data_IF_851287459484
#
_entry.id   IF_851287459484
#
_cell.length_a   1.000
_cell.length_b   1.000
_cell.length_c   1.000
_cell.angle_alpha   90.00
_cell.angle_beta   90.00
_cell.angle_gamma   90.00
#
_symmetry.space_group_name_H-M   'P 1'
#
loop_
_entity.id
_entity.type
_entity.pdbx_description
1 polymer ?
#
# COMPACT_ATOMS: atom_id res chain seq x y z
N UNK A 1 -17.38 -7.47 -3.23
CA UNK A 1 -15.94 -7.91 -3.19
C UNK A 1 -15.45 -5.69 -3.49
N UNK A 2 -15.75 -5.03 -2.91
CA UNK A 2 -15.50 -3.42 -2.94
C UNK A 2 -13.99 -3.07 -2.05
N UNK A 3 -12.85 -2.50 -2.63
CA UNK A 3 -11.87 -2.07 -2.02
C UNK A 3 -12.77 -0.41 -0.97
N UNK A 4 -12.64 -0.58 -0.27
CA UNK A 4 -12.63 -0.01 0.69
C UNK A 4 -13.09 1.35 0.69
N UNK A 5 -14.13 1.85 0.64
CA UNK A 5 -15.31 2.84 -0.09
C UNK A 5 -14.85 4.30 0.40
N UNK A 6 -13.74 4.15 1.46
CA UNK A 6 -13.30 5.34 2.08
C UNK A 6 -11.63 5.82 2.54
N UNK A 7 -10.76 6.71 2.54
CA UNK A 7 -9.34 6.75 2.31
C UNK A 7 -9.13 6.23 4.15
N UNK A 8 -8.32 5.41 4.32
CA UNK A 8 -7.68 5.03 5.88
C UNK A 8 -6.60 5.25 5.96
N UNK A 9 -6.00 5.55 7.30
CA UNK A 9 -4.89 5.79 7.43
C UNK A 9 -4.31 4.31 8.14
N UNK A 10 -3.45 3.74 7.80
CA UNK A 10 -2.74 2.41 8.08
C UNK A 10 -1.03 2.78 8.43
N UNK A 11 -0.77 2.25 9.62
CA UNK A 11 0.32 2.02 10.30
C UNK A 11 1.15 0.76 10.02
N UNK A 12 2.44 1.01 9.55
CA UNK A 12 3.38 -0.40 9.11
C UNK A 12 4.10 -0.07 10.06
N UNK A 13 4.74 -1.16 10.73
CA UNK A 13 6.38 -1.28 11.51
C UNK A 13 7.43 -1.33 9.95
N UNK A 14 8.45 -0.51 9.92
CA UNK A 14 9.69 -0.68 8.99
C UNK A 14 10.38 -1.51 9.58
N UNK A 15 10.31 -2.66 8.95
CA UNK A 15 11.16 -3.96 9.14
C UNK A 15 12.57 -3.81 8.61
N UNK A 16 13.74 -4.58 8.51
CA UNK A 16 14.76 -5.27 7.86
C UNK A 16 14.37 -5.75 6.41
N UNK A 17 13.17 -6.25 6.66
CA UNK A 17 12.55 -6.59 5.02
C UNK A 17 11.85 -5.71 4.62
N UNK A 18 11.55 -4.54 5.21
CA UNK A 18 10.68 -3.11 4.71
C UNK A 18 9.65 -3.23 4.86
N UNK A 19 8.35 -3.19 3.80
CA UNK A 19 7.00 -2.95 4.46
C UNK A 19 6.37 -4.16 4.02
N UNK A 20 6.70 -5.20 2.70
CA UNK A 20 5.89 -6.09 2.54
C UNK A 20 5.19 -5.90 1.08
N UNK A 21 4.88 -4.57 0.51
CA UNK A 21 4.36 -4.55 -0.74
C UNK A 21 4.98 -4.07 -1.44
N UNK A 22 4.68 -3.89 -2.60
CA UNK A 22 4.63 -3.29 -4.14
C UNK A 22 3.88 -1.96 -4.61
N UNK A 23 4.31 -1.22 -5.17
CA UNK A 23 3.37 -0.16 -5.98
C UNK A 23 4.03 -0.12 -7.23
N UNK A 24 2.78 0.65 -7.83
CA UNK A 24 3.10 0.57 -8.90
C UNK A 24 2.21 2.42 -9.50
N UNK A 25 2.33 3.00 -10.85
CA UNK A 25 2.19 4.28 -10.94
C UNK A 25 3.16 5.30 -11.05
N UNK A 26 2.16 6.73 -10.78
CA UNK A 26 3.70 7.66 -10.36
C UNK A 26 3.49 8.46 -11.73
N UNK A 27 4.08 9.61 -11.18
CA UNK A 27 4.37 10.90 -12.24
C UNK A 27 4.80 10.69 -13.96
N UNK A 28 5.81 9.42 -13.71
CA UNK A 28 6.40 9.35 -14.64
C UNK A 28 5.45 7.96 -15.96
N UNK A 29 4.52 7.55 -15.01
CA UNK A 29 3.64 7.23 -15.89
C UNK A 29 2.11 7.58 -15.94
N UNK A 30 2.28 9.10 -15.76
CA UNK A 30 0.75 10.06 -15.52
C UNK A 30 -0.31 9.25 -15.00
N UNK A 31 0.21 8.67 -13.53
CA UNK A 31 -1.32 8.15 -13.27
C UNK A 31 -1.11 8.12 -11.65
N UNK A 32 -1.92 7.59 -10.70
CA UNK A 32 -1.86 7.59 -9.34
C UNK A 32 -1.32 6.36 -8.93
N UNK A 33 -0.99 6.75 -7.62
CA UNK A 33 0.69 5.32 -7.08
C UNK A 33 -1.01 4.85 -6.37
N UNK A 34 -0.73 3.07 -6.40
CA UNK A 34 -1.42 1.87 -5.82
C UNK A 34 -0.29 0.77 -5.80
N UNK A 35 -1.08 0.23 -5.18
CA UNK A 35 -0.68 -1.03 -3.97
C UNK A 35 -0.68 -2.61 -5.91
N UNK A 36 0.35 -1.92 -5.85
CA UNK A 36 0.42 -3.55 -7.15
C UNK A 36 0.01 -4.71 -6.96
N UNK A 37 1.11 -5.16 -5.24
CA UNK A 37 1.36 -6.36 -5.12
C UNK A 37 1.52 -6.47 -3.05
N UNK A 38 0.63 -7.36 -2.48
CA UNK A 38 0.92 -7.91 -1.09
C UNK A 38 1.93 -9.27 -0.88
N UNK A 39 3.26 -8.58 -0.08
CA UNK A 39 4.12 -9.93 -0.34
C UNK A 39 3.51 -10.89 0.68
N UNK A 40 3.71 -12.19 0.01
CA UNK A 40 3.44 -13.36 1.20
C UNK A 40 3.80 -13.76 2.02
N UNK A 41 3.76 -13.36 3.45
CA UNK A 41 4.60 -13.73 4.80
C UNK A 41 5.10 -12.01 5.07
N UNK A 42 4.70 -11.00 4.35
CA UNK A 42 5.46 -10.26 4.47
C UNK A 42 4.75 -9.05 5.64
N UNK A 43 5.04 -7.75 6.09
CA UNK A 43 5.01 -7.24 7.12
C UNK A 43 3.47 -6.60 6.90
N UNK A 44 3.01 -5.67 5.51
CA UNK A 44 1.51 -5.58 5.01
C UNK A 44 0.70 -6.86 4.76
N UNK A 45 1.04 -7.63 4.86
CA UNK A 45 0.14 -9.05 5.01
C UNK A 45 -0.53 -9.79 6.23
N UNK A 46 0.72 -10.00 6.75
CA UNK A 46 0.56 -9.97 8.65
C UNK A 46 -0.51 -8.85 9.34
N UNK A 47 -0.04 -7.77 9.09
CA UNK A 47 -1.21 -6.49 9.20
C UNK A 47 -2.48 -6.46 8.57
N UNK A 48 -2.73 -6.74 7.40
CA UNK A 48 -4.21 -7.29 6.90
C UNK A 48 -4.27 -5.96 6.69
N UNK A 49 -4.28 -4.52 6.76
CA UNK A 49 -4.68 -3.16 6.78
C UNK A 49 -4.62 -2.84 5.09
N UNK A 50 -3.36 -3.20 4.19
CA UNK A 50 -3.41 -2.86 3.25
C UNK A 50 -3.94 -4.50 1.95
N UNK A 51 -4.26 -3.63 0.97
CA UNK A 51 -4.56 -4.47 -0.09
C UNK A 51 -4.02 -4.14 -1.32
N UNK A 52 -4.35 -5.35 -2.24
CA UNK A 52 -4.12 -4.77 -3.78
C UNK A 52 -4.92 -4.34 -4.61
N UNK A 53 -4.88 -3.03 -5.38
CA UNK A 53 -5.51 -1.88 -5.78
C UNK A 53 -5.99 -1.06 -4.97
N UNK A 54 -5.39 -0.77 -3.51
CA UNK A 54 -5.89 0.46 -2.75
C UNK A 54 -4.32 1.39 -3.28
N UNK A 55 -5.56 3.08 -3.60
CA UNK A 55 -4.50 4.08 -3.63
C UNK A 55 -3.92 4.54 -2.77
N UNK A 56 -2.68 4.49 -2.80
CA UNK A 56 -1.69 5.23 -2.08
C UNK A 56 -2.03 7.23 -2.12
N UNK A 57 -3.00 7.76 -0.88
CA UNK A 57 -2.93 8.79 -1.21
C UNK A 57 -1.69 10.67 -0.10
N UNK A 58 -0.81 9.84 0.61
CA UNK A 58 0.04 10.07 1.23
C UNK A 58 0.45 8.92 2.09
N UNK A 59 1.84 9.32 2.55
CA UNK A 59 2.46 8.75 3.09
C UNK A 59 3.45 9.49 4.28
N UNK A 60 3.05 9.11 5.38
CA UNK A 60 3.41 10.62 6.82
C UNK A 60 3.13 11.78 6.37
N UNK A 61 2.16 12.49 5.95
CA UNK A 61 2.12 13.75 5.11
C UNK A 61 2.67 14.36 4.29
N UNK A 62 3.33 13.73 3.08
CA UNK A 62 3.36 13.89 1.87
C UNK A 62 2.74 13.49 0.98
#
# INVERSE_FOLDING_TARGET
SEGHSHPRVVELPKTDEGLGFNVMGGKEQNSPIYISRIIPGGVAERHGGLKRGDQLLSVNGV
#
